data_IF_325342428486
#
_entry.id   IF_325342428486
#
_cell.length_a   1.000
_cell.length_b   1.000
_cell.length_c   1.000
_cell.angle_alpha   90.00
_cell.angle_beta   90.00
_cell.angle_gamma   90.00
#
_symmetry.space_group_name_H-M   'P 1'
#
loop_
_entity.id
_entity.type
_entity.pdbx_description
1 polymer ?
#
# COMPACT_ATOMS: atom_id res chain seq x y z
N UNK A 1 -11.68 23.70 -1.35
CA UNK A 1 -10.65 23.07 -2.51
C UNK A 1 -10.10 22.14 -0.95
N UNK A 2 -9.30 20.94 -1.77
CA UNK A 2 -8.61 20.17 -1.18
C UNK A 2 -7.34 20.20 -1.23
N UNK A 3 -6.25 20.00 -0.17
CA UNK A 3 -4.91 20.30 -0.70
C UNK A 3 -4.25 18.65 -1.25
N UNK A 4 -4.07 19.37 -2.32
CA UNK A 4 -2.62 18.44 -2.89
C UNK A 4 -1.86 17.80 -2.28
N UNK A 5 -1.03 18.65 -1.37
CA UNK A 5 -0.02 18.21 -0.49
C UNK A 5 -0.39 17.23 0.46
N UNK A 6 -1.21 17.02 1.27
CA UNK A 6 -2.05 16.30 2.33
C UNK A 6 -2.88 15.24 1.93
N UNK A 7 -2.90 15.18 0.59
CA UNK A 7 -3.71 14.18 -0.03
C UNK A 7 -2.24 13.21 -0.29
N UNK A 8 -1.08 13.75 -0.57
CA UNK A 8 -0.03 12.86 -0.78
C UNK A 8 0.79 12.59 0.51
N UNK A 9 1.05 13.24 1.41
CA UNK A 9 1.10 12.58 2.14
C UNK A 9 0.23 12.02 3.49
N UNK A 10 -0.75 12.01 3.30
CA UNK A 10 -1.64 11.00 3.68
C UNK A 10 -1.37 9.65 2.47
N UNK A 11 -1.48 9.51 1.22
CA UNK A 11 -1.03 8.49 0.11
C UNK A 11 0.27 7.68 0.68
N UNK A 12 1.15 8.92 1.24
CA UNK A 12 3.18 8.33 1.36
C UNK A 12 3.06 7.18 2.76
N UNK A 13 2.31 7.67 3.93
CA UNK A 13 2.17 7.23 5.04
C UNK A 13 1.30 6.18 5.21
N UNK A 14 0.42 6.36 4.63
CA UNK A 14 -0.88 5.54 4.87
C UNK A 14 -1.37 5.08 3.14
N UNK A 15 -1.10 3.57 2.47
CA UNK A 15 -1.66 3.71 1.36
C UNK A 15 -3.06 3.62 0.96
N UNK A 16 -3.32 4.17 0.28
CA UNK A 16 -5.42 4.48 -0.01
C UNK A 16 -5.49 5.73 0.72
N UNK A 17 -5.30 6.58 1.68
CA UNK A 17 -5.50 7.30 2.79
C UNK A 17 -5.65 8.60 1.58
N UNK A 18 -4.75 8.99 1.09
CA UNK A 18 -5.12 9.51 0.02
C UNK A 18 -6.29 9.77 -0.79
N UNK A 19 -6.72 8.29 -1.58
CA UNK A 19 -7.93 8.87 -2.10
C UNK A 19 -8.92 8.74 -0.96
N UNK A 20 -8.95 8.47 0.01
CA UNK A 20 -9.98 8.69 1.26
C UNK A 20 -10.39 9.74 1.59
N UNK A 21 -8.95 10.54 1.43
CA UNK A 21 -9.44 11.76 1.93
C UNK A 21 -10.13 12.68 0.62
N UNK A 22 -9.91 12.17 -0.60
CA UNK A 22 -10.93 12.93 -1.82
C UNK A 22 -11.79 12.74 -2.06
N UNK A 23 -12.41 11.99 -0.93
CA UNK A 23 -13.60 10.61 -1.05
C UNK A 23 -14.23 9.77 -1.81
N UNK A 24 -12.85 9.15 -3.12
CA UNK A 24 -12.85 8.09 -3.64
C UNK A 24 -12.65 6.93 -2.40
N UNK A 25 -13.66 6.41 -2.08
CA UNK A 25 -13.39 5.65 -1.30
C UNK A 25 -13.48 3.98 -1.90
N UNK A 26 -13.93 3.61 -2.93
CA UNK A 26 -13.81 2.19 -3.60
C UNK A 26 -11.80 2.23 -3.74
N UNK A 27 -12.13 3.31 -4.34
CA UNK A 27 -10.25 3.33 -5.06
C UNK A 27 -9.43 3.21 -3.57
N UNK A 28 -9.49 4.11 -3.05
CA UNK A 28 -8.35 4.07 -1.30
C UNK A 28 -8.50 3.07 -0.40
N UNK A 29 -9.85 1.80 -0.67
CA UNK A 29 -10.18 0.97 0.00
C UNK A 29 -9.46 -0.45 -0.77
N UNK A 30 -9.61 -0.40 -2.28
CA UNK A 30 -8.89 -1.25 -2.60
C UNK A 30 -7.36 -1.11 -2.94
N UNK A 31 -6.41 0.01 -2.69
CA UNK A 31 -4.95 0.30 -2.80
C UNK A 31 -4.87 -0.29 -1.23
N UNK A 32 -5.58 0.03 0.03
CA UNK A 32 -5.50 -0.33 1.43
C UNK A 32 -5.24 -1.97 1.64
N UNK A 33 -6.63 -3.00 1.18
CA UNK A 33 -6.33 -3.93 1.00
C UNK A 33 -5.10 -4.58 0.32
N UNK A 34 -5.28 -4.60 -1.15
CA UNK A 34 -3.92 -4.67 -1.78
C UNK A 34 -2.75 -4.68 -1.49
N UNK A 35 -2.43 -3.16 -0.94
CA UNK A 35 -0.93 -3.13 -0.38
C UNK A 35 -0.73 -3.83 0.99
N UNK A 36 -1.76 -4.03 1.88
CA UNK A 36 -0.95 -4.53 2.96
C UNK A 36 -1.80 -6.14 3.17
N UNK A 37 -2.42 -6.47 1.77
CA UNK A 37 -2.45 -8.18 1.65
C UNK A 37 -1.52 -8.13 1.38
N UNK A 38 -0.44 -8.04 0.51
CA UNK A 38 0.45 -7.99 0.20
C UNK A 38 1.39 -8.66 1.09
N UNK A 39 1.80 -7.27 1.89
CA UNK A 39 2.65 -6.77 3.05
C UNK A 39 2.21 -8.24 4.26
N UNK A 40 0.80 -8.26 4.50
CA UNK A 40 0.33 -9.69 5.14
C UNK A 40 1.05 -10.78 4.95
N UNK A 41 1.22 -11.36 3.71
CA UNK A 41 1.63 -12.19 2.84
C UNK A 41 2.77 -12.54 2.70
N UNK A 42 4.07 -11.81 3.06
CA UNK A 42 5.26 -11.35 3.41
C UNK A 42 5.30 -11.85 4.94
N UNK A 43 4.44 -10.98 5.50
CA UNK A 43 4.95 -11.36 6.79
C UNK A 43 4.30 -12.52 7.55
N UNK A 44 3.90 -13.54 7.01
CA UNK A 44 3.00 -14.75 7.26
C UNK A 44 3.95 -15.70 6.57
N UNK A 45 4.93 -15.29 5.52
CA UNK A 45 5.63 -16.41 5.11
C UNK A 45 7.19 -16.29 5.52
N UNK A 46 7.61 -14.89 6.03
CA UNK A 46 8.49 -14.65 6.65
C UNK A 46 8.43 -15.43 8.05
N UNK A 47 7.55 -15.26 9.11
CA UNK A 47 7.35 -16.65 10.04
C UNK A 47 7.07 -17.86 9.75
N UNK A 48 6.49 -18.24 8.82
CA UNK A 48 6.54 -19.54 8.46
C UNK A 48 8.38 -20.08 7.79
N UNK A 49 8.76 -19.50 7.52
CA UNK A 49 10.49 -19.35 7.33
C UNK A 49 11.45 -19.70 8.39
N UNK A 50 11.14 -19.67 9.79
CA UNK A 50 11.66 -19.59 11.28
C UNK A 50 10.80 -20.64 12.06
N UNK A 51 10.72 -21.77 11.61
CA UNK A 51 10.10 -23.08 12.48
C UNK A 51 10.27 -22.55 13.96
N UNK A 52 11.67 -22.30 14.37
CA UNK A 52 12.14 -22.29 15.87
C UNK A 52 10.97 -21.18 16.89
N UNK A 53 10.97 -20.17 16.05
CA UNK A 53 10.59 -18.79 16.82
C UNK A 53 9.38 -18.97 17.39
N UNK A 54 8.12 -19.91 17.52
CA UNK A 54 7.20 -20.42 18.13
C UNK A 54 6.83 -21.60 18.86
N UNK A 55 7.68 -22.52 18.18
CA UNK A 55 8.06 -23.87 18.84
C UNK A 55 8.71 -24.21 20.31
N UNK A 56 9.78 -23.41 20.27
CA UNK A 56 10.60 -23.50 21.15
C UNK A 56 11.81 -24.53 21.50
N UNK A 57 11.84 -25.19 20.16
CA UNK A 57 12.98 -25.98 19.85
C UNK A 57 13.64 -24.99 18.73
N UNK A 58 14.44 -24.10 19.41
CA UNK A 58 15.85 -23.44 18.84
C UNK A 58 16.69 -24.67 17.91
N UNK A 59 16.43 -25.39 17.21
CA UNK A 59 17.66 -26.45 16.03
C UNK A 59 17.20 -25.31 14.96
N UNK A 60 18.20 -24.24 15.28
CA UNK A 60 18.27 -22.85 14.21
C UNK A 60 19.28 -23.91 12.92
N UNK A 61 18.47 -24.56 12.10
CA UNK A 61 19.04 -24.59 10.72
C UNK A 61 18.58 -23.24 10.27
N UNK A 62 19.62 -22.45 9.85
CA UNK A 62 19.77 -21.23 9.78
C UNK A 62 20.17 -20.91 8.23
N UNK A 63 19.41 -21.85 7.56
CA UNK A 63 18.92 -21.68 6.16
C UNK A 63 17.84 -20.82 6.01
N UNK A 64 17.93 -19.94 5.55
CA UNK A 64 16.71 -19.20 4.68
C UNK A 64 16.84 -19.87 3.76
N UNK A 65 15.77 -20.12 2.98
CA UNK A 65 15.22 -21.07 2.14
C UNK A 65 15.92 -19.98 0.63
N UNK A 66 16.69 -20.53 -0.26
CA UNK A 66 16.78 -19.39 -1.50
C UNK A 66 15.88 -19.02 -2.23
N UNK A 67 14.64 -19.63 -2.51
CA UNK A 67 13.24 -19.92 -2.52
C UNK A 67 12.54 -18.94 -2.32
N UNK A 68 12.46 -18.34 -0.66
CA UNK A 68 12.11 -17.57 -0.25
C UNK A 68 12.62 -16.17 -0.20
N UNK A 69 13.79 -16.18 -0.45
CA UNK A 69 14.51 -15.16 -0.85
C UNK A 69 14.07 -13.76 -2.02
N UNK A 70 13.97 -14.93 -2.81
CA UNK A 70 13.33 -14.65 -4.40
C UNK A 70 11.90 -14.48 -4.33
N UNK A 71 11.16 -14.64 -3.70
CA UNK A 71 9.97 -14.58 -3.67
C UNK A 71 9.71 -13.32 -2.81
N UNK A 72 10.57 -13.02 -1.59
CA UNK A 72 10.20 -11.39 -1.10
C UNK A 72 11.25 -10.58 -1.90
N UNK A 73 11.76 -10.85 -2.90
CA UNK A 73 12.35 -9.52 -4.15
C UNK A 73 11.29 -9.40 -4.49
N UNK A 74 10.68 -10.65 -5.38
CA UNK A 74 9.48 -10.06 -6.42
C UNK A 74 8.41 -9.23 -5.54
N UNK A 75 8.09 -9.89 -4.28
CA UNK A 75 6.77 -9.64 -4.13
C UNK A 75 7.26 -8.25 -3.40
N UNK A 76 8.20 -7.42 -2.97
CA UNK A 76 8.26 -6.15 -2.57
C UNK A 76 8.78 -5.48 -3.68
N UNK A 77 9.12 -5.69 -4.67
CA UNK A 77 9.36 -5.32 -6.38
C UNK A 77 7.69 -4.58 -6.51
N UNK A 78 6.82 -5.38 -6.41
CA UNK A 78 5.23 -5.27 -6.84
C UNK A 78 4.67 -4.27 -6.20
N UNK A 79 4.82 -4.37 -4.58
CA UNK A 79 4.33 -3.35 -3.42
C UNK A 79 5.14 -1.97 -3.73
N UNK A 80 6.54 -1.94 -4.22
CA UNK A 80 6.99 -0.67 -4.84
C UNK A 80 6.44 -0.11 -5.92
N UNK A 81 5.76 -0.70 -6.88
CA UNK A 81 5.56 -0.31 -7.99
C UNK A 81 3.93 0.20 -7.68
N UNK A 82 3.03 -0.47 -6.93
CA UNK A 82 1.87 -0.12 -6.01
C UNK A 82 1.77 0.91 -5.72
N UNK A 83 2.86 1.60 -5.01
CA UNK A 83 2.96 2.52 -3.55
C UNK A 83 3.53 3.44 -4.10
N UNK A 84 4.16 3.82 -5.59
CA UNK A 84 4.71 4.71 -6.66
C UNK A 84 3.02 5.00 -7.31
N UNK A 85 2.77 4.41 -7.76
CA UNK A 85 1.32 4.46 -8.79
C UNK A 85 0.37 4.99 -7.98
N UNK A 86 0.26 4.76 -6.66
CA UNK A 86 -0.74 4.70 -6.18
C UNK A 86 -1.05 6.84 -5.14
N UNK A 87 0.45 6.73 -5.32
CA UNK A 87 0.69 8.30 -4.90
C UNK A 87 0.64 9.18 -6.20
N UNK A 88 0.49 9.06 -7.23
CA UNK A 88 0.74 9.63 -8.60
C UNK A 88 -1.15 9.71 -8.71
N UNK A 89 -1.78 8.36 -8.69
CA UNK A 89 -2.84 8.15 -8.35
C UNK A 89 -3.99 9.80 -7.64
N UNK A 90 -3.58 9.49 -6.50
CA UNK A 90 -4.15 10.11 -5.17
C UNK A 90 -4.05 11.56 -5.60
N UNK A 91 -3.13 12.16 -5.69
CA UNK A 91 -2.65 13.70 -6.89
C UNK A 91 -3.67 14.17 -7.76
N UNK A 92 -3.29 13.11 -8.40
CA UNK A 92 -4.13 13.37 -10.07
C UNK A 92 -5.93 13.47 -9.37
N UNK A 93 -6.45 12.28 -8.52
CA UNK A 93 -7.36 12.57 -7.73
C UNK A 93 -8.10 14.23 -7.04
N UNK A 94 -6.81 14.64 -6.63
CA UNK A 94 -7.28 15.45 -5.93
C UNK A 94 -7.18 16.84 -6.58
N UNK A 95 -6.34 16.82 -7.80
CA UNK A 95 -6.15 17.75 -8.62
C UNK A 95 -7.89 17.95 -9.71
N UNK A 96 -8.14 16.53 -9.84
CA UNK A 96 -9.38 16.81 -11.09
C UNK A 96 -10.76 16.96 -9.97
N UNK A 97 -10.72 16.60 -8.46
CA UNK A 97 -11.33 17.30 -7.40
C UNK A 97 -11.74 18.74 -7.86
N UNK A 98 -10.81 19.37 -7.31
CA UNK A 98 -9.86 20.86 -7.21
C UNK A 98 -10.18 21.58 -8.78
N UNK A 99 -10.46 21.32 -9.83
CA UNK A 99 -10.81 21.34 -10.93
C UNK A 99 -12.32 21.50 -11.00
N UNK A 100 -12.55 20.39 -11.08
CA UNK A 100 -14.18 20.11 -11.35
C UNK A 100 -15.42 21.00 -9.94
N UNK A 101 -15.02 21.23 -8.66
CA UNK A 101 -15.55 22.13 -8.22
C UNK A 101 -14.77 23.46 -8.81
N UNK A 102 -13.69 23.70 -9.13
CA UNK A 102 -13.39 25.12 -9.94
C UNK A 102 -14.31 25.79 -10.83
N UNK A 103 -15.30 24.66 -11.74
CA UNK A 103 -16.22 24.57 -12.90
C UNK A 103 -17.33 24.77 -13.11
N UNK A 104 -17.89 23.99 -11.87
CA UNK A 104 -19.13 23.50 -11.45
C UNK A 104 -19.66 23.78 -10.34
N UNK A 105 -18.72 24.68 -9.11
CA UNK A 105 -18.97 24.88 -7.41
C UNK A 105 -19.40 23.47 -7.16
N UNK A 106 -19.87 22.46 -8.06
CA UNK A 106 -20.17 20.61 -6.97
C UNK A 106 -18.99 19.93 -6.90
N UNK A 107 -18.71 19.00 -5.84
CA UNK A 107 -17.80 17.89 -5.94
C UNK A 107 -18.28 17.34 -6.99
N UNK A 108 -17.72 16.71 -7.65
CA UNK A 108 -17.67 15.47 -8.79
C UNK A 108 -18.08 13.81 -7.87
N UNK A 109 -17.60 13.95 -6.82
CA UNK A 109 -18.66 12.78 -6.00
C UNK A 109 -18.64 12.97 -4.67
#
# INVERSE_FOLDING_TARGET
MKSEVLSLILAFLIPGAGHLYVGRLTRGLVVLVVYYGISAIMIMTMFAAIPGLFTGDVMMDGSLEVSVLIAFIILSMIALVIWIVQLIDAYNLTKQYNDTVRRTGQPPW
#
